data_IF_891459556008
#
_entry.id   IF_891459556008
#
_cell.length_a   1.000
_cell.length_b   1.000
_cell.length_c   1.000
_cell.angle_alpha   90.00
_cell.angle_beta   90.00
_cell.angle_gamma   90.00
#
_symmetry.space_group_name_H-M   'P 1'
#
loop_
_entity.id
_entity.type
_entity.pdbx_description
1 polymer ?
#
# COMPACT_ATOMS: atom_id res chain seq x y z
N UNK A 1 -6.70 -37.88 -1.71
CA UNK A 1 -6.57 -37.60 -3.13
C UNK A 1 -5.07 -37.34 -3.63
N UNK A 2 -4.41 -37.30 -4.56
CA UNK A 2 -3.62 -37.29 -4.79
C UNK A 2 -2.97 -35.43 -5.00
N UNK A 3 -2.15 -35.11 -4.35
CA UNK A 3 -1.76 -34.11 -3.94
C UNK A 3 -1.36 -33.16 -5.43
N UNK A 4 -0.95 -33.70 -6.22
CA UNK A 4 -1.10 -33.12 -7.49
C UNK A 4 -2.23 -33.35 -8.54
N UNK A 5 -2.91 -34.11 -8.08
CA UNK A 5 -3.85 -34.02 -9.10
C UNK A 5 -4.93 -32.27 -8.64
N UNK A 6 -4.82 -32.29 -6.98
CA UNK A 6 -5.26 -31.03 -6.81
C UNK A 6 -4.61 -29.85 -6.98
N UNK A 7 -3.05 -29.77 -7.58
CA UNK A 7 -3.06 -28.58 -7.80
C UNK A 7 -2.91 -28.36 -9.29
N UNK A 8 -3.08 -29.02 -10.03
CA UNK A 8 -3.16 -29.34 -11.17
C UNK A 8 -4.89 -28.84 -11.48
N UNK A 9 -5.53 -29.14 -10.44
CA UNK A 9 -7.21 -28.67 -10.82
C UNK A 9 -6.89 -26.83 -10.62
N UNK A 10 -6.07 -26.79 -9.23
CA UNK A 10 -5.77 -25.24 -8.93
C UNK A 10 -5.69 -24.58 -9.94
N UNK A 11 -4.31 -25.14 -10.70
CA UNK A 11 -3.65 -24.33 -11.91
C UNK A 11 -4.49 -24.36 -13.18
N UNK A 12 -5.15 -25.56 -13.62
CA UNK A 12 -6.05 -25.55 -15.12
C UNK A 12 -7.43 -24.82 -14.67
N UNK A 13 -7.98 -25.03 -13.56
CA UNK A 13 -9.68 -24.43 -13.02
C UNK A 13 -9.02 -22.94 -12.67
N UNK A 14 -9.27 -22.60 -11.45
CA UNK A 14 -9.02 -21.29 -10.77
C UNK A 14 -8.02 -20.77 -11.48
N UNK A 15 -6.55 -20.91 -11.17
CA UNK A 15 -5.54 -19.87 -12.01
C UNK A 15 -6.00 -19.54 -13.36
N UNK A 16 -6.17 -20.08 -14.42
CA UNK A 16 -6.92 -20.04 -15.48
C UNK A 16 -8.20 -19.09 -15.69
N UNK A 17 -9.16 -19.16 -14.60
CA UNK A 17 -10.15 -18.18 -14.59
C UNK A 17 -10.28 -16.99 -14.45
N UNK A 18 -8.80 -16.58 -13.23
CA UNK A 18 -8.72 -15.98 -12.55
C UNK A 18 -7.45 -14.95 -13.61
N UNK A 19 -7.51 -15.46 -14.40
CA UNK A 19 -6.54 -14.42 -15.52
C UNK A 19 -7.35 -14.06 -16.73
N UNK A 20 -8.48 -14.44 -16.78
CA UNK A 20 -9.15 -14.45 -17.96
C UNK A 20 -9.75 -13.22 -17.99
N UNK A 21 -9.48 -12.55 -19.20
CA UNK A 21 -9.87 -11.09 -19.29
C UNK A 21 -8.75 -9.76 -18.66
N UNK A 22 -7.45 -10.36 -18.37
CA UNK A 22 -6.20 -9.79 -17.78
C UNK A 22 -5.05 -9.98 -18.84
N UNK A 23 -4.14 -8.92 -18.66
CA UNK A 23 -3.15 -9.32 -19.53
C UNK A 23 -1.80 -10.47 -18.77
N UNK A 24 -2.20 -10.69 -17.71
CA UNK A 24 -1.27 -12.07 -16.40
C UNK A 24 -1.84 -13.20 -17.24
N UNK A 25 -0.68 -14.04 -17.78
CA UNK A 25 -0.47 -15.07 -17.70
C UNK A 25 -0.58 -16.43 -16.79
N UNK A 26 -1.46 -17.35 -16.98
CA UNK A 26 -1.30 -18.19 -15.91
C UNK A 26 0.21 -18.83 -15.00
N UNK A 27 0.82 -19.05 -15.85
CA UNK A 27 2.11 -19.39 -14.84
C UNK A 27 2.54 -18.43 -14.38
N UNK A 28 2.70 -16.83 -14.41
CA UNK A 28 2.98 -15.62 -14.01
C UNK A 28 2.16 -16.06 -12.14
N UNK A 29 0.95 -16.40 -12.51
CA UNK A 29 0.44 -16.97 -11.21
C UNK A 29 0.89 -18.14 -10.42
N UNK A 30 1.86 -18.19 -10.42
CA UNK A 30 2.31 -19.67 -10.01
C UNK A 30 3.85 -19.39 -9.65
N UNK A 31 4.52 -19.63 -8.33
CA UNK A 31 5.91 -20.05 -8.05
C UNK A 31 6.14 -20.63 -7.58
N UNK A 32 8.01 -20.85 -7.14
CA UNK A 32 8.23 -21.41 -6.16
C UNK A 32 8.39 -21.09 -4.92
N UNK A 33 8.03 -21.75 -3.39
CA UNK A 33 8.38 -20.98 -2.52
C UNK A 33 9.69 -20.46 -2.13
N UNK A 34 9.52 -19.16 -1.48
CA UNK A 34 11.12 -18.53 -2.06
C UNK A 34 12.33 -18.69 -0.97
N UNK A 35 11.75 -19.72 0.06
CA UNK A 35 13.05 -20.49 1.09
C UNK A 35 13.44 -21.60 0.03
N UNK A 36 12.74 -22.31 -0.88
CA UNK A 36 13.32 -23.40 -1.34
C UNK A 36 13.91 -22.96 -2.83
N UNK A 37 13.65 -21.74 -2.98
CA UNK A 37 14.54 -21.69 -4.67
C UNK A 37 14.56 -20.07 -5.27
N UNK A 38 15.53 -19.21 -4.58
CA UNK A 38 15.06 -17.56 -4.80
C UNK A 38 15.87 -17.64 -6.03
N UNK A 39 16.59 -18.13 -6.81
CA UNK A 39 17.10 -17.81 -8.08
C UNK A 39 15.98 -18.12 -9.32
N UNK A 40 14.89 -19.53 -9.24
CA UNK A 40 14.19 -19.62 -10.48
C UNK A 40 12.61 -19.62 -9.97
N UNK A 41 12.84 -18.40 -9.20
CA UNK A 41 11.15 -17.92 -8.25
C UNK A 41 9.98 -18.47 -9.09
N UNK A 42 10.12 -18.03 -10.82
CA UNK A 42 8.97 -17.61 -11.32
C UNK A 42 9.13 -18.61 -12.94
N UNK A 43 8.45 -19.26 -13.37
CA UNK A 43 8.09 -19.53 -14.61
C UNK A 43 8.12 -18.74 -15.64
N UNK A 44 8.51 -19.59 -16.67
CA UNK A 44 8.69 -18.89 -18.27
C UNK A 44 7.28 -18.99 -18.90
N UNK A 45 6.57 -20.72 -18.47
CA UNK A 45 5.36 -21.30 -19.83
C UNK A 45 4.80 -22.34 -18.59
N UNK A 46 4.10 -22.62 -18.95
CA UNK A 46 2.91 -23.71 -17.82
C UNK A 46 3.88 -24.30 -17.53
N UNK A 47 3.94 -24.45 -15.70
CA UNK A 47 4.87 -25.55 -15.27
C UNK A 47 4.00 -27.22 -15.24
N UNK A 48 4.90 -28.19 -15.33
CA UNK A 48 4.43 -29.70 -15.73
C UNK A 48 4.60 -30.02 -13.49
N UNK A 49 3.56 -29.84 -13.03
CA UNK A 49 3.60 -30.53 -12.04
C UNK A 49 3.25 -31.70 -11.92
N UNK A 50 4.25 -32.23 -11.49
CA UNK A 50 4.08 -34.27 -12.11
C UNK A 50 4.65 -35.01 -10.57
N UNK A 51 5.38 -34.44 -9.92
CA UNK A 51 5.98 -35.00 -8.52
C UNK A 51 5.13 -34.79 -7.50
N UNK A 52 5.17 -35.61 -6.22
CA UNK A 52 4.91 -35.01 -5.13
C UNK A 52 5.71 -34.16 -4.05
N UNK A 53 7.09 -33.89 -4.58
CA UNK A 53 7.76 -32.73 -4.34
C UNK A 53 7.57 -31.24 -4.56
N UNK A 54 7.65 -31.46 -5.81
CA UNK A 54 6.57 -30.19 -6.52
C UNK A 54 5.83 -29.65 -6.04
N UNK A 55 4.85 -30.52 -5.15
CA UNK A 55 3.86 -30.40 -4.60
C UNK A 55 3.87 -29.47 -3.35
N UNK A 56 4.74 -29.49 -2.21
CA UNK A 56 5.22 -28.62 -1.29
C UNK A 56 6.07 -27.40 -1.34
N UNK A 57 6.43 -27.33 -2.63
CA UNK A 57 7.46 -26.11 -2.56
C UNK A 57 6.82 -24.95 -3.67
N UNK A 58 5.41 -25.23 -4.04
CA UNK A 58 4.80 -23.68 -5.25
C UNK A 58 3.61 -23.36 -4.44
N UNK A 59 3.85 -22.31 -4.53
CA UNK A 59 2.36 -21.26 -4.11
C UNK A 59 1.53 -20.72 -5.50
N UNK A 60 0.16 -20.47 -5.24
CA UNK A 60 -0.29 -20.01 -6.54
C UNK A 60 -0.84 -18.56 -5.36
N UNK A 61 -1.32 -17.57 -6.86
CA UNK A 61 -1.64 -16.38 -6.50
C UNK A 61 -2.66 -16.37 -6.46
N UNK A 62 -3.25 -15.76 -4.72
CA UNK A 62 -4.77 -15.52 -4.64
C UNK A 62 -5.96 -14.58 -5.54
N UNK A 63 -4.97 -13.52 -6.36
CA UNK A 63 -6.17 -12.73 -7.28
C UNK A 63 -4.98 -12.06 -8.20
N UNK A 64 -5.35 -11.31 -9.32
CA UNK A 64 -5.24 -10.33 -10.01
C UNK A 64 -5.12 -8.73 -9.65
N UNK A 65 -4.70 -8.01 -9.66
CA UNK A 65 -4.95 -6.82 -9.14
C UNK A 65 -4.33 -5.60 -10.31
N UNK A 66 -4.36 -5.21 -11.36
CA UNK A 66 -3.83 -3.93 -11.82
C UNK A 66 -2.56 -4.70 -12.47
N UNK A 67 -3.05 -5.84 -13.31
CA UNK A 67 -2.47 -6.91 -14.26
C UNK A 67 -0.71 -7.29 -13.34
N UNK A 68 -1.23 -7.53 -11.96
CA UNK A 68 0.08 -7.97 -10.81
C UNK A 68 -0.65 -9.03 -10.86
N UNK A 69 -0.28 -10.06 -10.59
CA UNK A 69 -0.36 -11.58 -9.50
C UNK A 69 -0.34 -11.10 -7.73
N UNK A 70 -1.12 -11.41 -7.40
CA UNK A 70 -1.07 -10.78 -6.15
C UNK A 70 -1.24 -12.43 -4.91
N UNK A 71 0.09 -12.52 -3.72
CA UNK A 71 0.39 -13.84 -3.43
C UNK A 71 -0.11 -13.55 -1.91
N UNK A 72 -0.31 -14.08 -0.76
CA UNK A 72 -0.12 -14.36 0.86
C UNK A 72 1.42 -13.78 0.86
N UNK A 73 1.36 -13.03 2.00
CA UNK A 73 2.49 -12.32 2.80
C UNK A 73 2.81 -10.99 1.64
N UNK A 74 1.85 -10.03 0.37
CA UNK A 74 2.27 -9.11 -0.51
C UNK A 74 1.88 -8.21 0.74
N UNK A 75 2.40 -6.88 0.57
CA UNK A 75 2.30 -5.95 1.19
C UNK A 75 1.68 -4.55 0.48
N UNK A 76 0.36 -3.87 1.23
CA UNK A 76 -0.27 -2.76 0.50
C UNK A 76 -0.11 -1.86 2.21
N UNK A 77 -0.17 -0.73 0.88
CA UNK A 77 -0.05 0.44 2.02
C UNK A 77 -1.30 1.63 1.81
N UNK A 78 -1.67 1.56 2.89
CA UNK A 78 -2.91 2.67 2.51
C UNK A 78 -2.41 4.21 2.49
N UNK A 79 -3.05 5.49 2.53
CA UNK A 79 -2.95 6.91 2.14
C UNK A 79 -2.01 7.12 3.59
N UNK A 80 -1.95 6.66 4.52
CA UNK A 80 -1.59 7.28 5.76
C UNK A 80 -0.05 6.52 6.08
N UNK A 81 0.50 5.59 4.99
CA UNK A 81 1.41 4.66 5.02
C UNK A 81 1.44 3.74 6.25
N UNK A 82 0.12 3.45 6.57
CA UNK A 82 0.25 1.76 7.59
C UNK A 82 0.30 0.51 6.40
N UNK A 83 1.05 -0.60 6.76
CA UNK A 83 1.62 -1.42 6.06
C UNK A 83 0.24 -3.04 6.26
N UNK A 84 -0.40 -3.08 5.21
CA UNK A 84 -1.38 -4.47 5.36
C UNK A 84 -0.99 -5.68 4.84
N UNK A 85 -0.48 -6.51 5.91
CA UNK A 85 0.14 -7.87 5.02
C UNK A 85 -1.21 -8.69 4.40
N UNK A 86 -1.15 -9.22 2.97
CA UNK A 86 -2.45 -9.75 2.40
C UNK A 86 -2.47 -11.42 2.90
N UNK A 87 -2.92 -11.75 3.60
CA UNK A 87 -3.63 -13.32 4.42
C UNK A 87 -4.55 -14.06 3.80
N UNK A 88 -4.94 -13.70 2.82
CA UNK A 88 -5.69 -14.15 1.58
C UNK A 88 -6.93 -13.54 0.75
N UNK A 89 -7.78 -14.03 -0.05
CA UNK A 89 -8.73 -13.60 -0.80
C UNK A 89 -10.25 -13.95 -0.44
N UNK A 90 -11.38 -13.55 -0.57
CA UNK A 90 -12.73 -14.31 -0.63
C UNK A 90 -13.84 -12.99 -0.60
N UNK A 91 -14.75 -13.58 -1.48
CA UNK A 91 -15.71 -12.78 -1.79
C UNK A 91 -15.48 -11.43 -2.90
N UNK A 92 -14.07 -11.45 -3.17
CA UNK A 92 -14.25 -10.16 -4.64
C UNK A 92 -13.27 -9.45 -3.43
N UNK A 93 -12.96 -9.68 -2.17
CA UNK A 93 -11.82 -8.68 -1.50
C UNK A 93 -10.79 -9.33 -0.82
N UNK A 94 -9.68 -8.25 -0.42
CA UNK A 94 -8.32 -8.76 0.06
C UNK A 94 -8.87 -9.23 1.44
N UNK A 95 -8.19 -10.31 2.12
CA UNK A 95 -8.24 -10.39 3.80
C UNK A 95 -6.72 -9.62 4.09
N UNK A 96 -6.77 -8.49 4.38
CA UNK A 96 -5.07 -8.32 5.06
C UNK A 96 -5.05 -7.86 6.93
N UNK A 97 -3.93 -8.25 7.30
CA UNK A 97 -3.44 -8.25 8.13
C UNK A 97 -2.85 -6.65 8.48
N UNK A 98 -3.55 -6.14 9.28
CA UNK A 98 -2.44 -4.56 9.96
C UNK A 98 -1.33 -5.18 10.57
N UNK A 99 0.02 -4.50 10.54
CA UNK A 99 0.97 -4.36 10.93
C UNK A 99 1.20 -3.83 12.69
N UNK A 100 0.31 -3.49 13.14
CA UNK A 100 0.46 -2.82 14.45
C UNK A 100 0.42 -3.39 15.48
N UNK A 101 0.98 -3.44 16.47
CA UNK A 101 0.64 -4.07 17.74
C UNK A 101 -0.04 -4.52 18.65
N UNK A 102 -1.67 -4.12 17.77
CA UNK A 102 -2.77 -4.76 18.04
C UNK A 102 -3.29 -5.53 17.07
N UNK A 103 -3.18 -6.07 16.23
CA UNK A 103 -3.25 -7.77 15.51
C UNK A 103 -4.82 -7.32 15.21
N UNK A 104 -4.85 -6.76 13.85
CA UNK A 104 -6.99 -7.01 13.48
C UNK A 104 -6.93 -7.50 12.30
N UNK A 105 -7.59 -8.51 11.94
CA UNK A 105 -7.80 -8.97 10.52
C UNK A 105 -8.98 -7.79 10.17
N UNK A 106 -8.46 -7.80 9.02
CA UNK A 106 -9.56 -5.83 8.28
C UNK A 106 -9.45 -6.47 6.73
N UNK A 107 -10.57 -6.09 6.59
CA UNK A 107 -11.00 -5.79 4.98
C UNK A 107 -10.70 -5.07 4.37
N UNK A 108 -9.85 -5.25 3.16
CA UNK A 108 -9.63 -3.69 2.46
C UNK A 108 -10.16 -3.69 0.74
N UNK A 109 -10.82 -3.04 0.85
CA UNK A 109 -11.06 -2.21 -0.66
C UNK A 109 -9.93 -1.53 -1.37
N UNK A 110 -9.11 -2.50 -2.08
CA UNK A 110 -7.95 -2.03 -2.97
C UNK A 110 -8.22 -0.83 -3.60
N UNK A 111 -9.49 -1.12 -4.24
CA UNK A 111 -9.43 0.30 -5.24
C UNK A 111 -9.82 1.40 -5.04
N UNK A 112 -9.91 1.52 -3.64
CA UNK A 112 -10.43 2.85 -3.08
C UNK A 112 -8.99 3.48 -1.83
N UNK A 113 -8.39 2.29 -1.28
CA UNK A 113 -7.62 2.48 0.03
C UNK A 113 -6.53 2.28 -0.19
N UNK A 114 -5.96 1.30 -1.10
CA UNK A 114 -4.82 0.92 -1.19
C UNK A 114 -4.06 1.22 -2.66
N UNK A 115 -2.25 1.14 -1.81
CA UNK A 115 -1.35 1.13 -3.03
C UNK A 115 -0.12 0.14 -3.00
N UNK A 116 -0.09 -0.72 -3.67
CA UNK A 116 1.84 -1.23 -3.87
C UNK A 116 2.81 -0.35 -3.43
N UNK A 117 2.89 0.94 -3.39
CA UNK A 117 3.65 1.72 -3.15
C UNK A 117 3.06 2.76 -1.41
N UNK A 118 4.28 2.67 -0.64
CA UNK A 118 4.13 3.18 0.14
C UNK A 118 3.45 4.98 -0.70
N UNK A 119 2.53 5.59 0.38
CA UNK A 119 2.42 6.94 -0.14
C UNK A 119 4.22 7.78 0.32
N UNK A 120 4.14 8.85 -0.29
CA UNK A 120 5.33 9.25 -0.78
C UNK A 120 5.42 10.34 1.26
N UNK A 121 6.59 9.77 2.13
CA UNK A 121 6.94 10.29 3.32
C UNK A 121 6.39 11.71 3.62
N UNK A 122 5.39 11.89 4.33
CA UNK A 122 5.17 13.32 4.81
C UNK A 122 6.39 13.58 4.96
N UNK A 123 6.76 15.12 4.24
CA UNK A 123 7.99 16.00 4.45
C UNK A 123 7.55 17.11 5.50
N UNK A 124 8.99 17.12 6.12
CA UNK A 124 8.31 18.23 7.42
C UNK A 124 9.76 19.29 6.80
N UNK A 125 9.22 20.67 7.97
CA UNK A 125 10.77 21.20 8.00
C UNK A 125 11.02 22.15 9.13
N UNK A 126 11.69 22.21 9.46
CA UNK A 126 12.44 23.16 11.08
C UNK A 126 11.88 24.52 10.92
N UNK A 127 11.16 24.94 12.02
CA UNK A 127 11.17 26.13 12.22
C UNK A 127 11.58 26.46 13.98
N UNK A 128 12.17 27.26 14.10
CA UNK A 128 12.88 27.55 15.69
C UNK A 128 12.93 26.38 16.09
N UNK A 129 13.74 25.09 15.49
CA UNK A 129 14.26 23.80 15.97
C UNK A 129 13.13 22.97 16.10
N UNK A 130 11.55 23.40 16.31
CA UNK A 130 10.67 22.46 15.89
C UNK A 130 10.13 21.74 14.73
N UNK A 131 10.15 20.57 14.63
CA UNK A 131 9.71 19.69 13.33
C UNK A 131 7.99 20.26 12.74
N UNK A 132 7.99 20.39 11.70
CA UNK A 132 6.43 20.70 11.88
C UNK A 132 6.31 20.41 9.91
N UNK A 133 4.97 20.03 9.67
CA UNK A 133 4.53 19.59 8.67
C UNK A 133 4.55 20.67 7.60
N UNK A 134 5.23 19.90 6.37
CA UNK A 134 5.12 21.12 4.83
C UNK A 134 3.95 20.99 4.47
N UNK A 135 3.80 22.64 3.70
CA UNK A 135 2.88 23.17 2.97
C UNK A 135 2.81 21.71 1.75
N UNK A 136 1.54 22.00 0.96
CA UNK A 136 1.30 21.19 0.48
C UNK A 136 0.78 21.97 -0.85
N UNK A 137 0.10 21.54 -2.19
CA UNK A 137 -0.25 22.65 -3.53
C UNK A 137 -1.22 22.36 -3.04
N UNK A 138 -2.00 23.68 -3.39
CA UNK A 138 -3.54 23.62 -3.47
C UNK A 138 -4.30 23.31 -4.66
N UNK A 139 -4.48 21.89 -4.66
CA UNK A 139 -4.93 21.89 -6.41
C UNK A 139 -6.67 21.29 -6.21
N UNK A 140 -7.35 22.77 -5.64
CA UNK A 140 -8.88 23.02 -5.57
C UNK A 140 -9.43 22.04 -4.65
N UNK A 141 -8.84 21.19 -4.01
CA UNK A 141 -9.34 19.86 -2.87
C UNK A 141 -9.87 20.59 -1.78
N UNK A 142 -11.09 20.40 -1.37
CA UNK A 142 -11.85 20.99 -0.43
C UNK A 142 -11.53 20.47 1.07
N UNK A 143 -10.67 19.42 1.25
CA UNK A 143 -10.06 18.96 2.39
C UNK A 143 -9.16 19.33 3.02
N UNK A 144 -8.43 20.93 2.21
CA UNK A 144 -7.38 21.53 2.73
C UNK A 144 -7.74 22.34 3.34
N UNK A 145 -7.06 22.95 4.28
CA UNK A 145 -6.77 23.84 6.07
C UNK A 145 -5.56 24.76 5.37
N UNK A 146 -5.81 26.28 4.91
CA UNK A 146 -4.86 26.96 4.76
C UNK A 146 -4.42 27.98 5.57
N UNK A 147 -3.12 28.74 5.75
CA UNK A 147 -2.76 29.67 6.26
C UNK A 147 -2.66 30.84 5.30
N UNK A 148 -3.41 32.35 5.51
CA UNK A 148 -3.43 33.46 4.91
C UNK A 148 -1.83 34.24 5.39
N UNK A 149 -0.91 34.64 4.40
CA UNK A 149 0.11 35.27 4.82
C UNK A 149 -0.08 36.49 4.11
N UNK A 150 0.18 37.70 4.55
CA UNK A 150 -0.34 38.98 4.16
C UNK A 150 0.50 39.93 4.78
N UNK A 151 1.49 40.37 4.05
CA UNK A 151 1.80 42.37 4.18
C UNK A 151 1.12 43.54 3.05
N UNK A 152 1.94 44.30 3.12
CA UNK A 152 1.41 45.66 2.55
C UNK A 152 1.93 45.58 0.99
N UNK A 153 2.75 44.91 0.98
CA UNK A 153 3.42 44.59 -0.41
C UNK A 153 2.60 43.26 -0.85
N UNK A 154 2.80 41.66 -0.41
CA UNK A 154 2.95 40.66 -0.78
C UNK A 154 1.74 39.69 0.15
N UNK A 155 0.57 39.22 -0.42
CA UNK A 155 -0.02 37.95 -0.04
C UNK A 155 0.08 36.86 -0.87
N UNK A 156 0.30 35.66 0.10
CA UNK A 156 -0.02 34.64 -0.36
C UNK A 156 -0.50 33.18 0.43
N UNK A 157 -0.86 31.74 -0.03
CA UNK A 157 -1.30 31.37 1.22
C UNK A 157 -0.59 29.92 1.05
N UNK A 158 -0.62 29.52 2.02
CA UNK A 158 -0.05 28.30 2.10
C UNK A 158 -1.28 27.07 3.11
N UNK A 159 -1.17 25.87 2.02
CA UNK A 159 -1.54 24.67 2.89
C UNK A 159 -1.50 23.52 2.79
N UNK A 160 -2.16 22.62 4.12
CA UNK A 160 -1.68 21.57 4.75
C UNK A 160 -2.91 20.44 4.31
N UNK A 161 -2.88 19.46 4.29
CA UNK A 161 -3.67 18.25 4.09
C UNK A 161 -4.88 18.08 5.26
N UNK A 162 -4.46 18.34 6.50
CA UNK A 162 -5.25 18.85 7.71
C UNK A 162 -5.23 19.59 8.07
N UNK A 163 -6.57 19.90 9.09
CA UNK A 163 -6.59 20.83 10.12
C UNK A 163 -5.57 21.09 11.10
N UNK A 164 -5.83 19.93 11.60
CA UNK A 164 -4.25 19.50 12.40
C UNK A 164 -3.04 19.82 12.48
N UNK A 165 -2.87 20.17 11.33
CA UNK A 165 -1.15 20.18 10.38
C UNK A 165 -1.48 21.56 10.17
N UNK A 166 -2.83 22.42 9.86
CA UNK A 166 -2.61 23.88 9.79
C UNK A 166 -2.35 24.37 11.14
N UNK A 167 -3.20 23.62 12.16
CA UNK A 167 -3.25 24.62 13.40
C UNK A 167 -1.38 24.03 13.88
N UNK A 168 -0.61 23.47 14.06
CA UNK A 168 0.67 22.85 14.62
C UNK A 168 1.37 24.00 13.92
N UNK A 169 1.52 24.09 12.95
CA UNK A 169 2.24 25.29 11.98
C UNK A 169 1.78 26.43 12.74
N UNK A 170 0.60 27.05 12.80
CA UNK A 170 0.21 28.60 13.05
C UNK A 170 0.51 28.86 15.10
N UNK A 171 0.40 27.10 15.38
CA UNK A 171 0.62 27.80 17.09
C UNK A 171 2.48 27.77 17.26
N UNK A 172 3.15 27.08 16.43
CA UNK A 172 4.35 27.40 16.14
C UNK A 172 5.03 28.73 16.17
N UNK A 173 4.05 29.62 15.05
CA UNK A 173 4.21 30.69 14.97
C UNK A 173 3.82 31.83 15.71
N UNK A 174 2.61 31.32 15.86
CA UNK A 174 2.46 32.56 17.48
C UNK A 174 3.19 32.25 18.48
N UNK A 175 3.64 31.57 19.20
CA UNK A 175 4.84 31.15 19.96
C UNK A 175 6.02 31.94 19.83
N UNK A 176 6.61 32.03 18.43
CA UNK A 176 7.16 32.18 18.47
C UNK A 176 7.65 34.31 18.11
N UNK A 177 6.44 34.57 17.88
CA UNK A 177 6.03 36.16 17.48
C UNK A 177 5.62 36.30 18.79
N UNK A 178 5.27 35.78 19.47
CA UNK A 178 5.02 36.64 21.23
C UNK A 178 5.95 36.54 22.17
N UNK A 179 6.91 35.28 22.04
CA UNK A 179 8.45 35.29 22.51
C UNK A 179 8.78 36.61 22.08
N UNK A 180 9.18 36.54 20.97
CA UNK A 180 9.69 38.03 20.40
C UNK A 180 9.20 39.31 20.81
N UNK A 181 7.48 39.49 21.21
CA UNK A 181 7.20 40.61 21.62
C UNK A 181 7.53 40.84 22.87
N UNK A 182 7.66 39.55 23.71
CA UNK A 182 7.69 39.77 25.35
C UNK A 182 9.09 39.44 25.43
N UNK A 183 10.14 40.08 24.39
CA UNK A 183 11.40 40.41 24.92
C UNK A 183 12.20 41.40 25.55
#
# INVERSE_FOLDING_TARGET
MDKVVELNREYWGRIHDMCAGTKVKPWECIRWHPEDNPVWRYFSEHPQICSFEDSWIVEFAVTVIEDKPVWVGSVLYDKDGNQYTITGYFLGALIVEHNTKTGGVQWLDWKTDASWTPPAHKRTFTLNGEELPCPVKHRGQLTKTGIGISSTRKRFAVWFESKSQCDAVMDAIEKIITEARDK
#
